data_IF_443538494940
#
_entry.id   IF_443538494940
#
_cell.length_a   1.000
_cell.length_b   1.000
_cell.length_c   1.000
_cell.angle_alpha   90.00
_cell.angle_beta   90.00
_cell.angle_gamma   90.00
#
_symmetry.space_group_name_H-M   'P 1'
#
loop_
_entity.id
_entity.type
_entity.pdbx_description
1 polymer ?
#
# COMPACT_ATOMS: atom_id res chain seq x y z
N UNK A 1 25.17 -11.61 -5.74
CA UNK A 1 24.35 -10.22 -5.41
C UNK A 1 22.87 -10.44 -4.94
N UNK A 2 22.71 -10.87 -3.76
CA UNK A 2 21.33 -11.41 -3.28
C UNK A 2 20.62 -9.71 -3.34
N UNK A 3 19.88 -9.33 -4.48
CA UNK A 3 19.04 -8.07 -4.34
C UNK A 3 18.45 -7.89 -2.98
N UNK A 4 18.36 -7.33 -2.09
CA UNK A 4 17.61 -6.82 -0.68
C UNK A 4 16.44 -6.09 -1.60
N UNK A 5 15.72 -7.19 -1.66
CA UNK A 5 14.10 -6.40 -2.29
C UNK A 5 13.34 -5.75 -0.45
N UNK A 6 13.40 -5.08 -0.80
CA UNK A 6 12.27 -4.51 0.49
C UNK A 6 10.79 -5.48 0.37
N UNK A 7 10.07 -4.98 1.77
CA UNK A 7 9.01 -5.79 2.11
C UNK A 7 7.45 -4.28 2.00
N UNK A 8 6.54 -4.79 1.61
CA UNK A 8 5.95 -4.04 1.97
C UNK A 8 5.15 -4.49 3.10
N UNK A 9 4.10 -3.20 3.29
CA UNK A 9 3.80 -3.42 4.87
C UNK A 9 2.57 -4.85 4.66
N UNK A 10 2.53 -5.27 6.12
CA UNK A 10 1.52 -6.62 6.24
C UNK A 10 0.42 -6.13 6.86
N UNK A 11 -0.39 -4.99 6.60
CA UNK A 11 -1.36 -5.04 6.61
C UNK A 11 -2.51 -5.16 5.46
N UNK A 12 -3.56 -5.81 5.95
CA UNK A 12 -4.62 -6.97 5.30
C UNK A 12 -5.50 -5.93 4.82
N UNK A 13 -5.59 -5.47 3.32
CA UNK A 13 -6.42 -4.26 2.91
C UNK A 13 -7.96 -5.29 3.12
N UNK A 14 -7.94 -6.32 2.18
CA UNK A 14 -9.19 -7.34 2.73
C UNK A 14 -10.03 -6.90 3.76
N UNK A 15 -9.88 -6.37 4.53
CA UNK A 15 -10.68 -6.24 6.19
C UNK A 15 -11.27 -4.69 6.02
N UNK A 16 -10.94 -4.12 4.88
CA UNK A 16 -11.50 -2.64 4.79
C UNK A 16 -12.91 -2.88 3.81
N UNK A 17 -14.00 -2.59 4.48
CA UNK A 17 -15.14 -2.18 4.12
C UNK A 17 -15.78 -0.90 3.57
N UNK A 18 -15.69 -0.20 5.10
CA UNK A 18 -16.01 1.56 4.65
C UNK A 18 -14.73 2.07 5.62
N UNK A 19 -15.20 3.06 5.74
CA UNK A 19 -14.59 4.58 6.57
C UNK A 19 -13.55 4.24 7.49
N UNK A 20 -14.57 3.70 8.66
CA UNK A 20 -14.02 3.92 9.89
C UNK A 20 -12.88 2.67 9.76
N UNK A 21 -13.07 1.56 8.96
CA UNK A 21 -12.14 0.09 8.89
C UNK A 21 -11.27 0.70 8.27
N UNK A 22 -11.42 1.79 7.67
CA UNK A 22 -9.80 2.30 6.55
C UNK A 22 -8.92 2.97 7.49
N UNK A 23 -9.63 3.74 8.59
CA UNK A 23 -8.84 4.63 9.20
C UNK A 23 -7.92 3.49 10.38
N UNK A 24 -8.95 2.44 11.03
CA UNK A 24 -7.99 1.56 11.46
C UNK A 24 -7.07 0.90 11.07
N UNK A 25 -7.22 0.40 9.39
CA UNK A 25 -5.88 0.27 8.65
C UNK A 25 -4.98 0.91 8.48
N UNK A 26 -5.19 2.25 8.36
CA UNK A 26 -4.13 3.58 8.20
C UNK A 26 -3.32 3.58 8.97
N UNK A 27 -4.05 3.43 10.42
CA UNK A 27 -2.87 3.43 12.03
C UNK A 27 -2.42 1.71 11.84
N UNK A 28 -2.66 0.67 11.74
CA UNK A 28 -1.85 -0.28 11.00
C UNK A 28 -0.50 0.07 10.29
N UNK A 29 -0.85 0.76 9.19
CA UNK A 29 0.45 0.58 8.16
C UNK A 29 1.18 1.88 9.00
N UNK A 30 0.59 3.31 9.52
CA UNK A 30 1.73 3.73 10.48
C UNK A 30 2.38 3.50 11.42
N UNK A 31 1.66 2.13 12.15
CA UNK A 31 2.68 1.33 13.16
C UNK A 31 3.58 0.29 12.51
N UNK A 32 3.60 -0.16 11.44
CA UNK A 32 4.44 -0.88 10.93
C UNK A 32 5.64 -0.10 10.09
N UNK A 33 5.52 1.07 9.83
CA UNK A 33 6.06 2.07 9.38
C UNK A 33 6.99 2.19 10.68
N UNK A 34 6.43 2.86 11.91
CA UNK A 34 7.27 3.26 12.79
C UNK A 34 8.17 2.37 13.77
N UNK A 35 7.41 1.37 14.00
CA UNK A 35 7.47 0.18 15.23
C UNK A 35 7.71 -1.03 14.77
N UNK A 36 7.43 -1.30 13.08
CA UNK A 36 7.61 -2.74 12.56
C UNK A 36 8.80 -2.61 11.82
N UNK A 37 9.53 -1.70 12.13
CA UNK A 37 10.97 -1.88 10.96
C UNK A 37 10.67 -1.24 9.71
N UNK A 38 9.19 -0.70 8.83
CA UNK A 38 9.15 -0.39 7.53
C UNK A 38 9.78 0.88 7.40
N UNK A 39 10.31 1.67 8.62
CA UNK A 39 11.65 2.81 7.72
C UNK A 39 12.60 2.18 6.94
N UNK A 40 13.24 1.34 7.47
CA UNK A 40 14.44 0.00 6.98
C UNK A 40 14.51 -0.83 6.05
N UNK A 41 13.14 -1.34 5.85
CA UNK A 41 12.52 -2.55 5.39
C UNK A 41 11.47 -2.47 4.11
N UNK A 42 10.97 -1.16 4.20
CA UNK A 42 10.12 -0.80 2.97
C UNK A 42 10.27 -0.15 2.02
N UNK A 43 10.36 -0.91 0.64
CA UNK A 43 10.83 -0.54 -0.63
C UNK A 43 10.71 1.14 -0.82
N UNK A 44 9.79 1.47 -0.66
CA UNK A 44 9.11 2.67 -0.59
C UNK A 44 9.08 3.31 0.29
N UNK A 45 9.92 3.40 1.87
CA UNK A 45 9.91 4.01 2.83
C UNK A 45 9.74 5.88 3.16
N UNK A 46 10.63 6.18 1.78
CA UNK A 46 10.10 7.68 1.80
C UNK A 46 9.16 8.67 1.51
N UNK A 47 8.64 9.28 1.60
CA UNK A 47 7.07 10.11 1.22
C UNK A 47 7.45 10.26 -0.70
N UNK A 48 8.49 10.42 -1.02
CA UNK A 48 8.82 10.77 -2.26
C UNK A 48 8.50 9.67 -3.07
N UNK A 49 8.91 8.08 -2.74
CA UNK A 49 8.89 7.13 -3.67
C UNK A 49 7.66 6.46 -3.18
N UNK A 50 6.83 6.89 -1.96
CA UNK A 50 5.50 6.38 -1.74
C UNK A 50 4.48 6.79 -2.48
N UNK A 51 4.72 8.23 -2.42
CA UNK A 51 3.86 9.02 -3.80
C UNK A 51 3.91 8.21 -5.30
N UNK A 52 5.21 8.67 -5.84
CA UNK A 52 5.45 8.24 -6.69
C UNK A 52 4.76 6.12 -7.07
N UNK A 53 5.22 5.38 -6.60
CA UNK A 53 4.42 4.21 -6.35
C UNK A 53 3.18 4.08 -6.36
N UNK A 54 2.59 5.30 -5.32
CA UNK A 54 0.94 5.10 -5.40
C UNK A 54 0.18 5.83 -6.84
N UNK A 55 1.50 7.11 -7.12
CA UNK A 55 0.54 7.23 -8.56
C UNK A 55 0.51 5.84 -9.64
N UNK A 56 1.99 5.72 -9.93
CA UNK A 56 1.50 4.66 -10.47
C UNK A 56 1.06 3.50 -10.60
N UNK A 57 0.53 3.55 -9.23
CA UNK A 57 -0.07 2.11 -9.28
C UNK A 57 -1.76 2.58 -9.81
N UNK A 58 -2.24 4.03 -9.32
CA UNK A 58 -3.57 4.51 -9.70
C UNK A 58 -3.90 4.68 -11.22
N UNK A 59 -2.33 4.88 -12.22
CA UNK A 59 -2.51 4.91 -13.40
C UNK A 59 -2.35 3.15 -14.66
N UNK A 60 -2.00 2.41 -13.42
CA UNK A 60 -1.78 1.05 -14.26
C UNK A 60 -2.89 0.50 -14.07
N UNK A 61 -3.60 0.44 -15.19
CA UNK A 61 -4.60 -0.36 -15.38
C UNK A 61 -4.53 -1.69 -15.69
N UNK A 62 -4.80 -2.90 -14.18
CA UNK A 62 -4.47 -3.72 -14.62
C UNK A 62 -5.52 -4.98 -15.39
N UNK A 63 -5.40 -5.27 -16.64
CA UNK A 63 -6.00 -5.88 -17.81
C UNK A 63 -7.05 -7.28 -16.73
N UNK A 64 -7.94 -7.40 -16.79
CA UNK A 64 -8.28 -8.90 -16.86
C UNK A 64 -8.71 -7.89 -14.63
N UNK A 65 -9.10 -6.92 -14.17
CA UNK A 65 -9.23 -7.35 -12.63
C UNK A 65 -10.87 -6.11 -12.97
N UNK A 66 -11.69 -6.63 -12.72
CA UNK A 66 -13.13 -6.22 -13.08
C UNK A 66 -13.11 -4.74 -12.34
N UNK A 67 -14.23 -3.66 -12.02
CA UNK A 67 -14.47 -2.91 -11.24
C UNK A 67 -13.64 -1.74 -10.47
N UNK A 68 -12.26 -1.92 -11.43
CA UNK A 68 -11.39 -0.88 -11.21
C UNK A 68 -11.65 0.80 -11.05
N UNK A 69 -12.90 0.82 -12.04
CA UNK A 69 -13.32 2.55 -11.89
C UNK A 69 -14.17 2.48 -10.73
N UNK A 70 -14.72 1.58 -10.09
CA UNK A 70 -15.38 1.93 -8.74
C UNK A 70 -14.42 1.94 -8.05
N UNK A 71 -14.27 3.75 -6.89
CA UNK A 71 -13.76 3.74 -5.95
C UNK A 71 -14.18 3.09 -4.68
N UNK A 72 -13.65 2.50 -3.93
CA UNK A 72 -14.07 1.85 -2.60
C UNK A 72 -13.37 1.66 -1.74
N UNK A 73 -13.67 1.98 -0.33
CA UNK A 73 -12.39 1.77 0.26
C UNK A 73 -11.02 0.68 0.68
N UNK A 74 -11.52 -0.73 0.23
CA UNK A 74 -10.87 -1.78 -0.28
C UNK A 74 -9.52 -1.41 -1.20
N UNK A 75 -10.00 -0.42 -2.50
CA UNK A 75 -9.05 -0.24 -3.57
C UNK A 75 -8.14 0.88 -3.00
N UNK A 76 -8.46 1.79 -1.75
CA UNK A 76 -7.69 3.15 -1.57
C UNK A 76 -6.75 1.91 -1.22
N UNK A 77 -7.13 1.14 -0.13
CA UNK A 77 -6.44 -0.04 1.49
C UNK A 77 -5.36 -0.56 0.12
N UNK A 78 -5.66 -1.39 -0.67
CA UNK A 78 -5.01 -2.14 -1.91
C UNK A 78 -3.92 -0.87 -2.30
N UNK A 79 -3.89 0.58 -3.29
CA UNK A 79 -3.19 1.19 -3.50
C UNK A 79 -2.30 1.32 -2.26
N UNK A 80 -2.24 1.64 -1.08
CA UNK A 80 -1.19 1.93 -0.05
C UNK A 80 -1.07 0.94 -0.08
N UNK A 81 -1.19 -0.31 0.11
CA UNK A 81 -0.19 -1.69 0.57
C UNK A 81 0.99 -1.56 -0.81
N UNK A 82 0.12 -1.48 -2.25
CA UNK A 82 0.85 -1.60 -3.60
C UNK A 82 2.15 -0.22 -3.25
N UNK A 83 1.40 1.51 -2.92
CA UNK A 83 2.45 1.87 -2.71
C UNK A 83 3.87 1.80 -1.66
N UNK A 84 4.20 1.03 -0.33
CA UNK A 84 5.12 0.37 -0.06
C UNK A 84 6.00 -0.25 -0.43
N UNK A 85 5.61 -1.32 -1.38
CA UNK A 85 6.26 -2.44 -2.28
C UNK A 85 6.29 -2.47 -3.70
N UNK A 86 5.77 -1.44 -4.02
CA UNK A 86 5.54 -1.77 -5.69
C UNK A 86 6.77 -1.51 -6.23
N UNK A 87 7.29 -2.00 -7.64
CA UNK A 87 8.15 -1.51 -8.38
C UNK A 87 8.01 -1.31 -9.53
#
# INVERSE_FOLDING_TARGET
MACETGRSTTADPSLVTDRDSFGDFLEVVLGDLRLGGGESEWENSSLDRFLEALASFAEDRVIGRADQEHASWKLFAEMVVAATGYE
#
